data_IF_932672859541
#
_entry.id   IF_932672859541
#
_cell.length_a   1.000
_cell.length_b   1.000
_cell.length_c   1.000
_cell.angle_alpha   90.00
_cell.angle_beta   90.00
_cell.angle_gamma   90.00
#
_symmetry.space_group_name_H-M   'P 1'
#
loop_
_entity.id
_entity.type
_entity.pdbx_description
1 polymer ?
#
# COMPACT_ATOMS: atom_id res chain seq x y z
N UNK A 1 23.52 -2.13 -2.07
CA UNK A 1 22.44 -3.06 -2.31
C UNK A 1 21.13 -1.70 -2.04
N UNK A 2 20.07 -1.91 -2.88
CA UNK A 2 19.07 -0.81 -1.95
C UNK A 2 18.76 -0.98 -0.80
N UNK A 3 18.55 0.47 -0.41
CA UNK A 3 17.91 0.30 1.25
C UNK A 3 15.89 0.13 0.91
N UNK A 4 15.87 0.67 -0.13
CA UNK A 4 13.78 0.50 -0.54
C UNK A 4 13.73 -0.45 -0.61
N UNK A 5 12.40 -0.97 -0.09
CA UNK A 5 11.14 -1.84 -0.40
C UNK A 5 10.23 -0.96 -0.80
N UNK A 6 9.47 -1.41 -2.10
CA UNK A 6 7.80 -0.96 -2.44
C UNK A 6 6.98 -2.44 -2.26
N UNK A 7 6.41 -1.76 -1.15
CA UNK A 7 5.23 -2.68 -1.00
C UNK A 7 4.18 -2.53 -1.53
N UNK A 8 3.51 -3.39 -1.87
CA UNK A 8 2.34 -3.71 -3.11
C UNK A 8 0.88 -4.23 -2.52
N UNK A 9 -0.12 -3.87 -1.46
CA UNK A 9 -0.48 -4.81 -0.56
C UNK A 9 -1.77 -5.34 -1.55
N UNK A 10 -1.98 -4.12 -2.10
CA UNK A 10 -3.65 -4.28 -2.99
C UNK A 10 -4.31 -4.14 -4.46
N UNK A 11 -2.92 -4.32 -5.11
CA UNK A 11 -3.04 -4.86 -6.66
C UNK A 11 -3.62 -6.17 -7.26
N UNK A 12 -3.70 -7.21 -6.08
CA UNK A 12 -4.06 -8.44 -6.93
C UNK A 12 -5.89 -8.87 -6.68
N UNK A 13 -6.57 -9.27 -7.58
CA UNK A 13 -7.39 -9.98 -7.34
C UNK A 13 -8.12 -11.31 -7.21
N UNK A 14 -6.76 -12.09 -7.16
CA UNK A 14 -6.90 -13.45 -6.56
C UNK A 14 -7.55 -13.53 -5.42
N UNK A 15 -8.86 -14.65 -5.44
CA UNK A 15 -9.53 -15.05 -4.41
C UNK A 15 -9.14 -16.72 -4.32
N UNK A 16 -8.83 -17.17 -3.12
CA UNK A 16 -9.12 -18.95 -3.32
C UNK A 16 -9.98 -19.59 -3.24
N UNK A 17 -10.31 -20.56 -4.09
CA UNK A 17 -11.40 -20.81 -4.21
C UNK A 17 -12.47 -20.95 -2.75
N UNK A 18 -12.15 -22.04 -1.92
CA UNK A 18 -12.48 -22.38 -0.40
C UNK A 18 -12.64 -20.55 -0.12
N UNK A 19 -12.03 -19.43 -0.28
CA UNK A 19 -12.80 -18.10 0.33
C UNK A 19 -14.03 -17.33 -0.58
N UNK A 20 -13.78 -17.84 -1.70
CA UNK A 20 -14.83 -17.49 -2.95
C UNK A 20 -16.31 -18.12 -2.30
N UNK A 21 -16.34 -19.48 -1.87
CA UNK A 21 -17.36 -19.69 -1.29
C UNK A 21 -18.31 -19.67 -0.42
N UNK A 22 -17.67 -18.35 0.48
CA UNK A 22 -18.12 -17.89 1.67
C UNK A 22 -18.53 -16.63 1.75
N UNK A 23 -17.96 -16.15 0.07
CA UNK A 23 -18.67 -14.82 -0.33
C UNK A 23 -20.32 -14.84 -0.39
N UNK A 24 -20.65 -13.89 -0.30
CA UNK A 24 -22.85 -13.42 -0.25
C UNK A 24 -22.46 -12.59 -1.22
N UNK A 25 -21.31 -12.15 -2.23
CA UNK A 25 -21.62 -11.70 -3.78
C UNK A 25 -20.65 -12.37 -4.28
N UNK A 26 -21.53 -12.39 -5.60
CA UNK A 26 -20.89 -13.65 -6.78
C UNK A 26 -21.04 -12.78 -7.99
N UNK A 27 -20.50 -13.52 -9.19
CA UNK A 27 -20.48 -13.01 -10.28
C UNK A 27 -20.20 -11.56 -11.06
N UNK A 28 -21.28 -10.39 -11.40
CA UNK A 28 -21.05 -9.21 -11.57
C UNK A 28 -20.96 -8.09 -10.22
N UNK A 29 -21.33 -8.84 -9.05
CA UNK A 29 -21.22 -7.69 -7.63
C UNK A 29 -19.65 -7.98 -7.39
N UNK A 30 -19.06 -9.19 -7.51
CA UNK A 30 -18.23 -9.28 -6.66
C UNK A 30 -16.70 -9.32 -7.61
N UNK A 31 -17.48 -8.86 -9.33
CA UNK A 31 -16.65 -8.02 -10.03
C UNK A 31 -16.45 -6.29 -9.81
N UNK A 32 -17.18 -6.10 -9.40
CA UNK A 32 -17.90 -4.95 -9.46
C UNK A 32 -17.21 -4.63 -7.93
N UNK A 33 -16.65 -4.91 -7.12
CA UNK A 33 -15.88 -5.00 -5.75
C UNK A 33 -14.58 -4.86 -5.54
N UNK A 34 -14.36 -5.90 -6.94
CA UNK A 34 -12.61 -6.13 -6.94
C UNK A 34 -12.14 -4.92 -7.52
N UNK A 35 -13.54 -4.21 -8.82
CA UNK A 35 -12.96 -2.70 -9.53
C UNK A 35 -12.30 -2.07 -9.12
N UNK A 36 -13.76 -1.81 -7.57
CA UNK A 36 -13.67 -0.87 -6.69
C UNK A 36 -12.56 -0.93 -5.51
N UNK A 37 -12.21 -2.07 -5.08
CA UNK A 37 -11.30 -2.23 -4.11
C UNK A 37 -9.32 -2.49 -4.44
N UNK A 38 -9.86 -3.17 -5.36
CA UNK A 38 -8.40 -3.44 -6.14
C UNK A 38 -7.21 -2.00 -6.41
N UNK A 39 -6.24 -1.93 -6.22
CA UNK A 39 -5.36 -0.40 -6.64
C UNK A 39 -4.87 -1.21 -7.47
N UNK A 40 -5.52 -1.13 -8.63
CA UNK A 40 -5.31 -1.97 -9.79
C UNK A 40 -3.93 -0.92 -10.56
N UNK A 41 -3.34 -2.35 -11.11
CA UNK A 41 -1.67 -2.05 -11.89
C UNK A 41 -0.51 -1.17 -11.09
N UNK A 42 -0.69 -0.98 -10.14
CA UNK A 42 0.14 -0.76 -9.11
C UNK A 42 1.22 -1.47 -8.85
N UNK A 43 0.70 -3.05 -9.26
CA UNK A 43 2.27 -3.89 -9.33
C UNK A 43 3.12 -3.30 -10.36
N UNK A 44 2.38 -3.49 -11.62
CA UNK A 44 2.64 -3.34 -13.08
C UNK A 44 3.70 -1.62 -13.07
N UNK A 45 2.95 -0.11 -11.88
CA UNK A 45 3.62 0.88 -11.76
C UNK A 45 5.11 0.31 -10.84
N UNK A 46 5.28 -0.52 -10.06
CA UNK A 46 6.57 -0.80 -9.07
C UNK A 46 6.82 -1.74 -9.97
N UNK A 47 6.69 -2.67 -10.74
CA UNK A 47 7.64 -3.32 -11.85
C UNK A 47 8.26 -2.13 -13.07
N UNK A 48 7.40 -1.44 -13.39
CA UNK A 48 7.91 -0.41 -14.23
C UNK A 48 8.97 0.68 -13.56
N UNK A 49 8.95 1.05 -12.33
CA UNK A 49 9.72 1.59 -11.83
C UNK A 49 10.58 1.54 -11.20
N UNK A 50 11.09 0.04 -10.83
CA UNK A 50 12.23 -1.10 -10.86
C UNK A 50 12.83 -1.11 -11.61
N UNK A 51 12.31 -1.52 -12.84
CA UNK A 51 13.37 -1.45 -14.49
C UNK A 51 13.88 -0.27 -14.59
N UNK A 52 13.49 1.25 -14.30
CA UNK A 52 13.76 2.53 -14.75
C UNK A 52 15.04 2.82 -13.79
N UNK A 53 14.67 2.24 -12.29
CA UNK A 53 15.97 2.85 -11.37
C UNK A 53 17.14 1.91 -11.18
N UNK A 54 18.13 3.21 -10.94
CA UNK A 54 19.27 2.73 -11.02
C UNK A 54 19.63 1.88 -9.91
N UNK A 55 19.37 1.90 -9.12
CA UNK A 55 19.46 0.62 -7.62
C UNK A 55 18.12 -0.03 -7.51
N UNK A 56 18.07 -1.32 -7.71
CA UNK A 56 16.95 -2.21 -7.80
C UNK A 56 15.94 -1.88 -6.46
N UNK A 57 14.99 -1.94 -6.38
CA UNK A 57 14.33 -1.68 -4.91
C UNK A 57 13.85 -3.59 -4.95
N UNK A 58 13.54 -3.90 -3.45
CA UNK A 58 12.98 -4.58 -3.14
C UNK A 58 11.87 -4.68 -3.43
N UNK A 59 10.63 -5.19 -4.11
CA UNK A 59 8.95 -5.60 -4.58
C UNK A 59 8.27 -6.42 -3.56
N UNK A 60 7.94 -6.11 -2.48
CA UNK A 60 7.06 -6.99 -1.53
C UNK A 60 5.29 -6.98 -2.08
N UNK A 61 5.05 -7.70 -3.02
CA UNK A 61 3.69 -8.22 -3.25
C UNK A 61 2.88 -8.81 -2.33
N UNK A 62 1.29 -8.82 -2.32
CA UNK A 62 0.34 -9.04 -2.14
C UNK A 62 -0.55 -9.80 -2.84
N UNK A 63 0.02 -11.23 -3.22
CA UNK A 63 -0.41 -11.76 -4.56
C UNK A 63 -2.03 -12.23 -4.08
N UNK A 64 -2.83 -12.26 -2.96
CA UNK A 64 -4.80 -12.51 -2.65
C UNK A 64 -5.00 -10.62 -2.89
N UNK A 65 -6.27 -11.15 -3.66
CA UNK A 65 -7.32 -9.69 -2.97
C UNK A 65 -7.11 -9.49 -1.77
N UNK A 66 -7.47 -8.08 -1.64
CA UNK A 66 -7.61 -7.52 -0.28
C UNK A 66 -9.24 -7.79 0.62
N UNK A 67 -9.85 -8.63 -0.33
CA UNK A 67 -11.25 -9.28 0.02
C UNK A 67 -11.00 -10.63 0.63
N UNK A 68 -9.65 -11.25 0.30
CA UNK A 68 -9.45 -12.15 1.39
C UNK A 68 -9.11 -12.03 2.54
N UNK A 69 -7.76 -10.91 2.51
CA UNK A 69 -7.35 -10.06 4.17
C UNK A 69 -6.87 -8.78 3.62
N UNK A 70 -6.62 -8.16 4.29
CA UNK A 70 -6.02 -6.75 4.42
C UNK A 70 -4.86 -6.96 4.91
N UNK A 71 -3.58 -6.76 4.39
CA UNK A 71 -2.29 -7.32 5.22
C UNK A 71 -2.04 -5.59 6.29
N UNK A 72 -2.75 -4.29 5.78
CA UNK A 72 -2.78 -3.24 6.46
C UNK A 72 -3.52 -2.61 7.90
N UNK A 73 -3.72 -3.72 8.02
CA UNK A 73 -5.03 -3.75 8.84
C UNK A 73 -4.29 -4.01 10.43
N UNK A 74 -4.62 -3.10 11.85
CA UNK A 74 -4.53 -4.00 13.07
C UNK A 74 -5.11 -4.77 12.87
N UNK A 75 -4.69 -6.57 13.79
CA UNK A 75 -5.42 -7.58 13.80
C UNK A 75 -6.02 -7.75 15.24
N UNK A 76 -6.36 -6.80 15.78
CA UNK A 76 -7.24 -6.54 17.21
C UNK A 76 -8.27 -5.74 17.13
N UNK A 77 -8.56 -5.07 18.53
CA UNK A 77 -9.79 -3.95 18.82
C UNK A 77 -9.02 -2.26 18.15
N UNK A 78 -7.73 -2.33 18.00
CA UNK A 78 -7.58 -0.96 17.38
C UNK A 78 -7.77 -0.50 16.03
N UNK A 79 -7.86 -1.39 15.59
CA UNK A 79 -8.46 -0.93 13.95
C UNK A 79 -9.38 -0.55 13.81
N UNK A 80 -9.27 0.88 13.40
CA UNK A 80 -10.07 1.73 13.47
C UNK A 80 -11.50 1.33 12.27
N UNK A 81 -10.95 0.44 11.20
CA UNK A 81 -11.76 0.06 9.80
C UNK A 81 -12.71 -1.16 10.69
N UNK A 82 -12.49 -1.37 11.92
CA UNK A 82 -13.65 -2.63 12.12
C UNK A 82 -14.61 -1.82 12.47
N UNK A 83 -14.51 -0.49 12.78
CA UNK A 83 -16.27 -0.21 12.93
C UNK A 83 -17.14 0.09 11.65
N UNK A 84 -16.48 0.11 10.58
CA UNK A 84 -17.35 -0.43 9.40
C UNK A 84 -17.26 -1.66 8.70
N UNK A 85 -16.91 -2.60 8.99
CA UNK A 85 -16.99 -4.16 8.23
C UNK A 85 -15.39 -4.03 8.13
N UNK A 86 -14.53 -3.87 7.86
CA UNK A 86 -12.94 -3.53 7.14
C UNK A 86 -12.11 -3.46 7.68
N UNK A 87 -11.99 -4.34 8.83
CA UNK A 87 -10.69 -4.92 9.41
C UNK A 87 -9.73 -5.75 8.44
N UNK A 88 -8.98 -6.57 9.01
CA UNK A 88 -8.30 -7.63 8.68
C UNK A 88 -9.26 -8.70 7.76
N UNK A 89 -10.16 -9.20 8.14
CA UNK A 89 -10.95 -9.57 7.40
C UNK A 89 -12.68 -9.05 7.07
N UNK A 90 -12.76 -8.35 6.13
CA UNK A 90 -13.83 -7.56 5.31
C UNK A 90 -15.17 -8.50 5.77
N UNK A 91 -15.84 -7.99 6.30
CA UNK A 91 -17.26 -8.51 6.46
C UNK A 91 -18.24 -7.57 5.76
N UNK A 92 -18.05 -6.61 5.09
CA UNK A 92 -18.68 -5.48 4.73
C UNK A 92 -17.94 -4.99 2.93
N UNK A 93 -18.91 -4.93 2.22
CA UNK A 93 -18.61 -4.58 0.70
C UNK A 93 -17.95 -2.95 0.64
N UNK A 94 -17.59 -2.27 -0.26
CA UNK A 94 -17.38 -0.87 -0.46
C UNK A 94 -18.72 -0.13 -0.27
N UNK A 95 -19.86 -0.63 -0.43
CA UNK A 95 -21.32 0.50 -0.62
C UNK A 95 -21.73 -0.41 1.39
N UNK A 96 -21.24 -0.45 1.80
CA UNK A 96 -21.44 -1.49 3.01
C UNK A 96 -22.97 -2.41 3.15
N UNK A 97 -22.56 -3.03 2.18
CA UNK A 97 -23.25 -4.69 2.20
C UNK A 97 -23.11 -5.50 2.93
N UNK A 98 -23.44 -7.21 3.28
CA UNK A 98 -23.06 -7.65 3.91
C UNK A 98 -22.05 -8.45 2.76
N UNK A 99 -20.26 -9.01 3.08
CA UNK A 99 -19.65 -9.46 2.04
C UNK A 99 -19.38 -10.61 2.61
N UNK A 100 -19.56 -11.30 3.37
CA UNK A 100 -19.25 -12.87 4.29
C UNK A 100 -20.01 -12.42 5.63
N UNK A 101 -20.55 -13.82 6.04
CA UNK A 101 -21.04 -13.93 7.16
C UNK A 101 -20.08 -15.34 7.91
N UNK A 102 -19.64 -14.56 8.44
CA UNK A 102 -18.41 -15.31 9.26
C UNK A 102 -18.61 -15.08 10.66
N UNK A 103 -18.27 -16.32 12.08
CA UNK A 103 -17.85 -16.40 12.83
C UNK A 103 -16.47 -15.77 13.34
N UNK A 104 -16.17 -15.28 14.81
CA UNK A 104 -15.17 -14.66 15.01
C UNK A 104 -13.51 -16.00 14.80
N UNK A 105 -14.23 -16.90 14.96
CA UNK A 105 -13.30 -18.21 14.78
C UNK A 105 -12.73 -18.24 13.81
N UNK A 106 -13.21 -18.11 12.54
CA UNK A 106 -13.59 -18.30 11.17
C UNK A 106 -12.63 -16.89 10.58
N UNK A 107 -12.81 -16.10 10.72
CA UNK A 107 -11.89 -14.80 10.84
C UNK A 107 -10.44 -15.22 11.33
N UNK A 108 -10.40 -15.72 12.65
CA UNK A 108 -8.85 -15.85 12.98
C UNK A 108 -8.08 -16.96 12.25
N UNK A 109 -8.85 -18.14 11.86
CA UNK A 109 -8.29 -18.88 10.45
C UNK A 109 -7.40 -18.48 9.20
N UNK A 110 -8.30 -17.17 8.93
CA UNK A 110 -7.74 -16.76 7.67
C UNK A 110 -6.85 -15.95 8.53
N UNK A 111 -6.86 -15.00 9.21
CA UNK A 111 -6.09 -14.33 10.16
C UNK A 111 -3.94 -15.43 9.99
N UNK A 112 -4.71 -16.48 10.61
CA UNK A 112 -3.73 -17.47 10.73
C UNK A 112 -2.62 -18.12 9.75
N UNK A 113 -3.59 -18.22 8.74
CA UNK A 113 -3.72 -18.83 7.26
C UNK A 113 -2.70 -17.81 6.20
N UNK A 114 -3.39 -16.64 6.46
CA UNK A 114 -2.84 -15.54 5.19
C UNK A 114 -2.41 -14.75 6.16
N UNK A 115 -2.81 -13.65 6.60
CA UNK A 115 -2.18 -12.38 7.19
C UNK A 115 -0.78 -12.76 8.21
N UNK A 116 -0.66 -13.36 9.77
CA UNK A 116 0.10 -13.51 9.87
C UNK A 116 1.67 -14.38 9.08
N UNK A 117 1.26 -15.35 8.27
CA UNK A 117 2.53 -15.13 7.01
C UNK A 117 3.38 -14.30 6.62
N UNK A 118 2.13 -13.49 5.81
CA UNK A 118 2.39 -12.03 4.96
C UNK A 118 3.18 -11.63 5.83
N UNK A 119 2.74 -11.10 6.97
CA UNK A 119 3.27 -10.02 7.98
C UNK A 119 4.19 -10.16 8.53
N UNK A 120 4.99 -11.73 9.14
CA UNK A 120 6.25 -12.35 9.08
C UNK A 120 7.48 -12.41 7.89
N UNK A 121 6.72 -12.00 6.79
CA UNK A 121 7.62 -12.53 5.57
C UNK A 121 7.90 -10.65 5.70
N UNK A 122 6.92 -9.90 5.42
CA UNK A 122 7.69 -8.75 5.17
C UNK A 122 8.56 -7.82 6.49
N UNK A 123 8.30 -8.42 7.72
CA UNK A 123 9.17 -8.09 8.76
C UNK A 123 10.40 -8.56 8.74
N UNK A 124 10.63 -10.08 8.01
CA UNK A 124 11.87 -10.52 7.93
C UNK A 124 12.44 -9.89 6.67
N UNK A 125 11.89 -9.79 5.66
CA UNK A 125 12.49 -8.67 4.58
C UNK A 125 13.35 -7.39 5.55
N UNK A 126 12.53 -6.27 6.22
CA UNK A 126 13.08 -5.35 6.59
C UNK A 126 13.93 -5.65 7.48
N UNK A 127 13.97 -6.84 8.76
CA UNK A 127 15.01 -7.24 9.37
C UNK A 127 16.31 -7.46 8.69
N UNK A 128 16.14 -8.39 7.50
CA UNK A 128 17.32 -8.36 7.03
C UNK A 128 18.12 -7.39 6.19
N UNK A 129 17.11 -6.29 5.55
CA UNK A 129 17.75 -5.09 5.39
C UNK A 129 18.37 -3.80 5.96
N UNK A 130 17.56 -4.01 7.67
CA UNK A 130 18.68 -3.45 8.49
C UNK A 130 19.75 -3.97 8.62
N UNK A 131 19.82 -5.34 9.17
CA UNK A 131 21.14 -5.94 9.07
C UNK A 131 22.19 -5.78 8.19
N UNK A 132 21.87 -5.98 6.70
CA UNK A 132 22.82 -5.47 5.46
C UNK A 132 23.16 -4.33 5.07
N UNK A 133 22.16 -3.18 5.93
CA UNK A 133 22.45 -1.73 5.39
C UNK A 133 22.42 -0.82 6.35
N UNK A 134 21.49 -0.97 7.18
CA UNK A 134 21.83 -0.10 8.69
C UNK A 134 20.48 0.38 8.28
N UNK A 135 19.38 0.61 7.68
CA UNK A 135 18.24 1.65 7.28
C UNK A 135 17.47 0.85 6.13
N UNK A 136 16.00 0.87 5.88
CA UNK A 136 14.94 0.50 5.18
C UNK A 136 14.05 1.78 5.01
N UNK A 137 13.96 1.88 3.58
CA UNK A 137 12.43 2.83 3.45
C UNK A 137 11.36 2.20 2.56
N UNK A 138 10.35 2.42 3.40
CA UNK A 138 9.06 1.16 2.40
C UNK A 138 8.39 2.54 1.60
N UNK A 139 8.42 2.26 0.81
CA UNK A 139 7.33 2.79 -0.67
C UNK A 139 6.08 2.26 -0.18
N UNK A 140 5.48 2.53 0.72
CA UNK A 140 3.82 1.96 0.34
C UNK A 140 2.92 2.42 -0.38
N UNK A 141 2.82 1.74 -2.07
CA UNK A 141 2.30 1.86 -3.00
C UNK A 141 0.54 1.77 -2.92
N UNK A 142 -0.12 2.57 -3.60
CA UNK A 142 -1.46 2.67 -3.42
C UNK A 142 -1.92 3.50 -4.69
N UNK A 143 -3.61 2.84 -4.79
CA UNK A 143 -4.13 3.85 -5.76
C UNK A 143 -5.69 3.89 -4.93
N UNK A 144 -6.14 5.17 -5.96
CA UNK A 144 -7.72 5.45 -4.65
C UNK A 144 -8.57 5.83 -5.59
N UNK A 145 -9.71 5.90 -6.31
CA UNK A 145 -10.96 6.46 -6.96
C UNK A 145 -11.14 8.02 -6.98
N UNK A 146 -10.88 8.66 -7.86
CA UNK A 146 -11.36 9.82 -7.83
C UNK A 146 -12.57 10.55 -7.20
N UNK A 147 -13.83 9.10 -6.68
CA UNK A 147 -15.21 9.69 -6.44
C UNK A 147 -15.28 8.94 -4.85
N UNK A 148 -14.85 9.04 -3.36
CA UNK A 148 -14.97 8.26 -2.50
C UNK A 148 -15.91 7.17 -2.66
N UNK A 149 -15.53 6.06 -1.73
CA UNK A 149 -16.46 4.95 -1.45
C UNK A 149 -17.74 4.98 -0.10
N UNK A 150 -18.82 4.31 -0.20
CA UNK A 150 -19.42 4.63 0.91
C UNK A 150 -18.48 4.13 2.57
N UNK A 151 -17.73 3.15 2.36
CA UNK A 151 -16.84 2.96 3.57
C UNK A 151 -15.57 4.12 4.21
N UNK A 152 -15.54 5.19 2.95
CA UNK A 152 -14.54 5.60 3.64
C UNK A 152 -15.18 6.93 4.49
N UNK A 153 -14.29 7.10 5.64
CA UNK A 153 -14.16 7.96 7.03
C UNK A 153 -14.69 9.09 7.04
N UNK A 154 -13.80 9.81 5.61
CA UNK A 154 -13.63 11.27 5.08
C UNK A 154 -14.06 11.85 4.08
N UNK A 155 -15.08 11.47 3.63
CA UNK A 155 -15.86 11.85 2.50
C UNK A 155 -15.67 13.05 1.39
N UNK A 156 -15.43 14.03 2.75
CA UNK A 156 -15.74 15.76 2.42
C UNK A 156 -13.50 15.80 2.08
N UNK A 157 -12.83 14.95 2.16
CA UNK A 157 -11.45 15.40 1.75
C UNK A 157 -11.66 15.72 0.49
N UNK A 158 -10.18 16.77 -0.05
CA UNK A 158 -9.89 17.17 -0.83
C UNK A 158 -8.93 15.60 -2.02
N UNK A 159 -9.36 14.84 -3.00
CA UNK A 159 -8.84 14.08 -3.47
C UNK A 159 -7.46 14.47 -4.45
N UNK A 160 -6.39 15.11 -3.68
CA UNK A 160 -5.52 15.37 -5.20
C UNK A 160 -5.08 14.30 -5.69
N UNK A 161 -3.88 14.91 -7.30
CA UNK A 161 -3.63 13.31 -7.89
C UNK A 161 -2.64 12.62 -7.04
N UNK A 162 -1.68 12.89 -5.69
CA UNK A 162 -1.18 12.20 -4.88
C UNK A 162 -1.74 12.70 -3.58
N UNK A 163 -1.81 11.55 -2.69
CA UNK A 163 -1.83 11.48 -1.64
C UNK A 163 -0.63 11.24 -1.06
N UNK A 164 0.56 11.95 0.13
CA UNK A 164 1.06 11.84 0.59
C UNK A 164 1.00 11.35 2.21
N UNK A 165 0.87 9.64 2.49
CA UNK A 165 0.56 9.26 3.77
C UNK A 165 2.05 9.39 4.38
N UNK A 166 1.69 10.11 5.48
CA UNK A 166 3.05 10.13 6.48
C UNK A 166 2.72 9.76 7.73
N UNK A 167 3.85 9.32 9.00
CA UNK A 167 3.72 8.81 9.97
C UNK A 167 4.57 9.73 10.93
N UNK A 168 4.59 10.30 11.87
CA UNK A 168 5.39 11.18 12.40
C UNK A 168 6.49 10.68 12.87
N UNK A 169 6.82 9.50 13.58
CA UNK A 169 7.71 8.64 13.48
C UNK A 169 8.63 8.17 12.80
N UNK A 170 8.10 7.70 11.91
CA UNK A 170 8.70 6.65 10.92
C UNK A 170 9.05 7.36 9.29
N UNK A 171 8.01 8.78 9.03
CA UNK A 171 8.62 9.80 7.96
C UNK A 171 8.85 10.81 7.87
N UNK A 172 10.45 11.04 8.07
CA UNK A 172 11.54 12.24 7.61
C UNK A 172 10.82 13.25 6.69
N UNK A 173 10.88 14.44 7.34
CA UNK A 173 11.00 15.75 6.38
C UNK A 173 11.22 15.74 5.15
N UNK A 174 12.68 15.20 5.29
CA UNK A 174 13.63 14.91 3.87
C UNK A 174 12.61 13.74 2.91
N UNK A 175 12.05 12.96 3.09
CA UNK A 175 11.29 12.07 2.56
C UNK A 175 10.21 12.45 2.12
N UNK A 176 9.51 12.97 2.96
CA UNK A 176 8.18 14.28 2.07
C UNK A 176 8.78 15.28 1.20
N UNK A 177 9.81 15.73 1.18
CA UNK A 177 10.33 16.67 0.42
C UNK A 177 10.78 15.78 -0.77
N UNK A 178 12.03 14.76 -0.79
CA UNK A 178 12.12 13.74 -2.43
C UNK A 178 10.92 13.50 -2.58
N UNK A 179 9.67 12.75 -1.78
CA UNK A 179 8.65 12.18 -2.85
C UNK A 179 8.06 13.88 -3.68
N UNK A 180 7.88 15.06 -2.77
CA UNK A 180 7.11 15.54 -3.20
C UNK A 180 8.04 16.42 -4.85
N UNK A 181 9.03 16.32 -4.52
CA UNK A 181 10.10 16.66 -5.85
C UNK A 181 10.00 16.00 -7.30
N UNK A 182 10.01 14.30 -6.72
CA UNK A 182 9.87 13.58 -8.16
C UNK A 182 8.43 13.80 -7.99
N UNK A 183 7.13 13.75 -8.07
CA UNK A 183 6.05 13.64 -8.20
C UNK A 183 5.62 15.13 -8.43
N UNK A 184 6.49 16.22 -8.72
CA UNK A 184 6.28 17.39 -9.03
C UNK A 184 5.35 17.90 -10.18
N UNK A 185 5.46 17.30 -11.58
CA UNK A 185 5.13 17.21 -12.26
C UNK A 185 3.37 16.53 -13.01
N UNK A 186 3.01 15.68 -11.57
CA UNK A 186 1.82 14.68 -11.72
C UNK A 186 0.38 15.49 -11.34
N UNK A 187 0.46 16.34 -10.51
CA UNK A 187 -0.59 17.59 -10.02
C UNK A 187 -0.71 17.83 -8.98
N UNK A 188 -1.42 18.14 -8.23
CA UNK A 188 -1.75 18.66 -6.57
C UNK A 188 -1.32 17.42 -5.76
N UNK A 189 -0.59 17.57 -4.92
CA UNK A 189 0.06 16.81 -3.41
C UNK A 189 -0.64 17.05 -2.15
N UNK A 190 -1.27 16.69 -1.58
CA UNK A 190 -1.62 16.85 -0.54
C UNK A 190 -0.99 15.64 0.76
N UNK A 191 -0.74 15.84 1.75
CA UNK A 191 0.03 15.17 3.12
C UNK A 191 -1.38 14.94 3.92
N UNK A 192 -1.88 13.12 3.84
CA UNK A 192 -2.79 12.55 5.11
C UNK A 192 -4.30 13.44 4.39
N UNK A 193 -4.48 13.32 3.37
CA UNK A 193 -5.61 14.16 2.72
C UNK A 193 -6.00 13.40 1.55
N UNK A 194 -6.43 12.16 1.35
CA UNK A 194 -7.78 11.92 2.39
C UNK A 194 -7.41 10.56 3.41
N UNK A 195 -6.07 10.22 3.05
CA UNK A 195 -5.75 8.63 3.59
C UNK A 195 -4.89 9.06 4.24
N UNK A 196 -4.36 9.05 6.17
CA UNK A 196 -3.51 9.13 6.84
C UNK A 196 -2.45 7.89 7.10
N UNK A 197 -1.49 8.44 6.96
CA UNK A 197 -0.10 7.31 7.45
C UNK A 197 0.51 6.74 6.79
N UNK A 198 1.08 5.62 6.95
CA UNK A 198 1.44 5.04 6.27
C UNK A 198 1.91 3.13 6.62
N UNK A 199 2.39 2.28 6.23
CA UNK A 199 2.53 0.64 6.96
C UNK A 199 4.15 0.61 7.41
N UNK A 200 4.35 0.43 8.51
CA UNK A 200 5.34 -0.31 8.77
C UNK A 200 4.70 -1.42 9.68
N UNK A 201 5.81 -2.51 9.33
CA UNK A 201 5.53 -3.88 10.23
C UNK A 201 5.33 -3.81 11.85
N UNK A 202 4.45 -4.41 12.73
CA UNK A 202 3.93 -4.54 14.11
C UNK A 202 5.62 -4.11 15.06
N UNK A 203 6.73 -5.29 14.32
CA UNK A 203 8.03 -5.03 15.11
C UNK A 203 8.84 -3.64 15.35
N UNK A 204 8.44 -3.06 14.03
CA UNK A 204 9.49 -1.89 14.09
C UNK A 204 8.57 -0.43 14.40
N UNK A 205 7.12 -0.72 14.29
CA UNK A 205 6.32 0.76 14.68
C UNK A 205 6.42 0.94 15.81
N UNK A 206 6.64 2.43 15.56
CA UNK A 206 7.02 3.43 16.74
C UNK A 206 8.31 2.93 17.58
N UNK A 207 9.36 2.16 17.05
CA UNK A 207 10.11 1.28 17.60
C UNK A 207 11.15 1.42 17.44
N UNK A 208 11.60 1.78 16.15
CA UNK A 208 12.74 1.48 15.22
C UNK A 208 13.20 2.51 13.89
N UNK A 209 13.54 4.08 14.68
CA UNK A 209 13.60 4.92 13.34
C UNK A 209 14.54 4.75 12.04
N UNK A 210 15.05 3.88 12.23
CA UNK A 210 15.74 3.06 10.69
C UNK A 210 15.27 2.90 10.22
N UNK A 211 13.69 2.39 10.34
CA UNK A 211 12.48 2.31 9.48
C UNK A 211 11.99 2.83 9.10
N UNK A 212 12.25 3.62 7.76
CA UNK A 212 11.31 4.89 7.23
C UNK A 212 10.19 4.64 6.48
N UNK A 213 9.34 5.02 6.54
CA UNK A 213 8.15 4.76 5.51
C UNK A 213 6.99 5.94 4.95
N UNK A 214 6.77 6.03 3.65
CA UNK A 214 5.88 6.56 2.80
C UNK A 214 4.81 6.07 2.41
N UNK A 215 3.51 6.46 2.37
CA UNK A 215 2.27 5.48 1.50
C UNK A 215 2.42 6.68 0.57
N UNK A 216 2.36 6.03 -0.64
CA UNK A 216 1.85 6.86 -2.41
C UNK A 216 0.86 6.69 -2.49
N UNK A 217 -0.69 7.34 -2.17
CA UNK A 217 -1.87 7.30 -2.85
C UNK A 217 -1.99 8.07 -3.88
N UNK A 218 -1.85 7.02 -5.03
CA UNK A 218 -2.44 7.77 -6.38
C UNK A 218 -3.63 7.96 -6.99
N UNK A 219 -4.27 8.96 -7.32
CA UNK A 219 -5.66 8.98 -7.64
C UNK A 219 -5.63 8.52 -9.05
N UNK A 220 -6.37 7.51 -9.47
CA UNK A 220 -6.26 6.19 -10.55
C UNK A 220 -6.35 6.72 -12.15
N UNK A 221 -7.09 8.04 -11.74
CA UNK A 221 -7.37 8.94 -13.40
C UNK A 221 -6.26 9.68 -13.59
N UNK A 222 -5.13 9.31 -12.63
CA UNK A 222 -3.81 10.17 -13.22
C UNK A 222 -3.26 8.96 -14.28
N UNK A 223 -3.15 7.56 -14.08
CA UNK A 223 -2.23 6.86 -14.48
C UNK A 223 -3.34 5.79 -15.36
N UNK A 224 -4.29 5.68 -15.18
CA UNK A 224 -5.53 4.56 -15.79
C UNK A 224 -6.81 5.37 -16.21
N UNK A 225 -7.04 4.80 -17.32
CA UNK A 225 -8.47 5.04 -18.39
C UNK A 225 -9.45 3.70 -18.21
N UNK A 226 -10.27 3.47 -17.52
CA UNK A 226 -10.98 2.20 -17.36
C UNK A 226 -10.74 0.99 -17.20
N UNK A 227 -9.86 1.20 -16.41
CA UNK A 227 -8.61 -0.09 -15.70
C UNK A 227 -8.17 -0.48 -16.70
N UNK A 228 -7.49 0.22 -17.64
CA UNK A 228 -6.19 -0.12 -18.20
C UNK A 228 -4.92 1.25 -18.30
N UNK A 229 -3.76 0.97 -18.72
CA UNK A 229 -2.63 2.27 -18.71
C UNK A 229 -3.01 3.27 -19.81
N UNK A 230 -3.19 4.36 -19.07
CA UNK A 230 -3.17 5.99 -19.58
C UNK A 230 -2.39 6.69 -20.06
N UNK A 231 -2.29 7.82 -20.82
CA UNK A 231 -0.98 8.46 -21.10
C UNK A 231 -0.25 8.78 -19.54
N UNK A 232 -0.66 8.86 -18.73
CA UNK A 232 -0.13 8.98 -17.43
C UNK A 232 0.48 7.81 -16.57
N UNK A 233 0.82 7.00 -17.48
CA UNK A 233 1.30 5.55 -16.88
C UNK A 233 2.76 5.83 -16.62
N UNK A 234 3.33 5.82 -17.63
CA UNK A 234 4.75 6.01 -17.77
C UNK A 234 5.50 7.10 -16.77
N UNK A 235 4.72 8.65 -17.15
CA UNK A 235 4.96 9.64 -16.27
C UNK A 235 5.48 9.26 -14.78
N UNK A 236 3.82 8.57 -14.21
CA UNK A 236 4.34 7.86 -13.00
C UNK A 236 4.90 7.22 -12.61
N UNK A 237 5.21 5.78 -13.13
CA UNK A 237 6.23 4.98 -13.48
C UNK A 237 7.59 5.47 -13.34
N UNK A 238 8.14 6.91 -14.04
CA UNK A 238 9.21 7.51 -13.96
C UNK A 238 9.48 8.22 -12.24
N UNK A 239 8.33 8.83 -12.03
CA UNK A 239 8.30 9.47 -10.59
C UNK A 239 8.28 8.24 -9.60
N UNK A 240 7.88 7.22 -9.51
CA UNK A 240 8.42 6.62 -8.46
C UNK A 240 9.97 6.14 -8.93
N UNK A 241 10.48 6.03 -9.82
CA UNK A 241 12.14 5.42 -10.02
C UNK A 241 12.99 6.83 -9.50
N UNK A 242 12.22 8.24 -9.71
CA UNK A 242 13.41 9.54 -9.34
C UNK A 242 12.91 9.29 -8.25
N UNK A 243 11.98 9.13 -7.40
CA UNK A 243 12.50 8.75 -5.73
C UNK A 243 12.99 7.60 -5.63
N UNK A 244 13.32 6.55 -5.79
CA UNK A 244 14.08 5.16 -5.56
C UNK A 244 15.38 5.75 -5.93
N UNK A 245 15.40 6.37 -6.75
CA UNK A 245 16.88 7.24 -7.76
C UNK A 245 17.30 7.86 -6.65
N UNK A 246 17.11 8.71 -6.12
CA UNK A 246 17.03 9.92 -5.04
C UNK A 246 17.20 9.23 -3.46
N UNK A 247 16.60 7.75 -3.20
CA UNK A 247 16.88 7.55 -1.97
C UNK A 247 18.30 6.46 -1.86
N UNK A 248 18.56 6.21 -3.38
CA UNK A 248 19.96 5.63 -3.16
C UNK A 248 21.18 5.91 -3.15
N UNK A 249 20.72 7.21 -4.23
CA UNK A 249 22.38 8.18 -3.73
C UNK A 249 22.69 8.86 -2.08
N UNK A 250 21.66 8.85 -1.19
CA UNK A 250 21.93 9.05 0.09
C UNK A 250 22.54 7.62 0.84
N UNK A 251 22.07 6.62 0.77
CA UNK A 251 22.75 5.54 1.69
C UNK A 251 24.36 5.29 0.71
N UNK A 252 25.03 5.80 -0.15
CA UNK A 252 26.25 5.88 -0.24
C UNK A 252 27.19 7.44 -0.29
N UNK A 253 26.52 8.47 0.51
CA UNK A 253 27.32 9.10 1.00
C UNK A 253 26.98 9.12 2.51
N UNK A 254 26.46 8.01 3.08
CA UNK A 254 26.27 7.83 4.66
C UNK A 254 27.12 6.97 5.63
N UNK A 255 27.56 5.78 3.83
CA UNK A 255 28.72 5.19 4.02
C UNK A 255 30.32 5.97 3.68
N UNK A 256 30.21 6.70 3.27
CA UNK A 256 31.26 7.26 2.64
C UNK A 256 32.35 7.90 4.17
N UNK A 257 31.47 8.00 5.42
CA UNK A 257 32.00 9.02 6.37
C UNK A 257 32.39 7.90 7.80
N UNK A 258 32.52 6.45 7.58
CA UNK A 258 32.83 5.96 8.22
C UNK A 258 34.11 5.14 8.50
#
# INVERSE_FOLDING_TARGET
MSPVIIHVPHASTVIPKKIAEHLLISGKELQHELDLMTDGLTDELASRASKRATMKPWIFENKLSRLVFDPERFPDETEVMNQVGMGVVYSMTSDQKPLRDISIAESQKIIDHYFNPYSAALQSLVKERLEAIGQVVIIDLHSYPAVPSDYELYKESARPALCLGVDDFHTSENLVALARNAFSGLGDIDINSPFVGTYVPLAFYGKDPRVQSIMLEIRRDTFLTAGIPSQGFEPTAAAIADLLDALSLKSDEAGSER
#
